data_IF_704247518640
#
_entry.id   IF_704247518640
#
_cell.length_a   1.000
_cell.length_b   1.000
_cell.length_c   1.000
_cell.angle_alpha   90.00
_cell.angle_beta   90.00
_cell.angle_gamma   90.00
#
_symmetry.space_group_name_H-M   'P 1'
#
loop_
_entity.id
_entity.type
_entity.pdbx_description
1 polymer ?
#
# COMPACT_ATOMS: atom_id res chain seq x y z
N UNK A 1 12.26 9.12 1.28
CA UNK A 1 13.10 7.60 0.35
C UNK A 1 12.94 8.14 -1.52
N UNK A 2 13.50 7.44 -2.17
CA UNK A 2 13.89 7.81 -3.66
C UNK A 2 13.64 6.30 -4.35
N UNK A 3 12.67 6.44 -5.55
CA UNK A 3 12.76 5.26 -6.38
C UNK A 3 13.27 5.77 -7.73
N UNK A 4 13.65 4.61 -8.51
CA UNK A 4 14.31 4.41 -9.23
C UNK A 4 13.82 4.13 -10.60
N UNK A 5 13.52 4.43 -11.60
CA UNK A 5 13.03 4.42 -13.09
C UNK A 5 13.23 4.39 -14.31
N UNK A 6 12.87 3.50 -15.26
CA UNK A 6 13.69 3.99 -16.72
C UNK A 6 13.09 4.44 -17.01
N UNK A 7 13.13 5.36 -17.99
CA UNK A 7 12.18 6.05 -18.79
C UNK A 7 12.12 5.37 -20.17
N UNK A 8 10.46 4.79 -20.47
CA UNK A 8 10.45 3.59 -21.51
C UNK A 8 10.47 4.35 -22.89
N UNK A 9 10.65 5.73 -23.10
CA UNK A 9 11.09 6.80 -24.71
C UNK A 9 12.65 6.19 -25.07
N UNK A 10 13.55 6.65 -23.11
CA UNK A 10 14.80 6.43 -23.69
C UNK A 10 15.00 5.34 -24.16
N UNK A 11 14.74 4.20 -23.51
CA UNK A 11 14.83 2.58 -23.62
C UNK A 11 14.16 2.56 -25.39
N UNK A 12 13.86 2.65 -25.99
CA UNK A 12 12.94 2.58 -27.63
C UNK A 12 13.98 3.45 -28.23
N UNK A 13 14.71 4.56 -27.86
CA UNK A 13 15.63 5.21 -28.74
C UNK A 13 17.03 4.83 -28.53
N UNK A 14 17.10 3.71 -27.50
CA UNK A 14 18.34 2.87 -27.15
C UNK A 14 19.33 3.65 -25.94
N UNK A 15 19.14 4.78 -25.55
CA UNK A 15 19.49 5.49 -24.51
C UNK A 15 19.36 4.88 -23.65
N UNK A 16 20.41 4.74 -21.94
CA UNK A 16 20.14 4.41 -21.03
C UNK A 16 20.12 5.49 -20.13
N UNK A 17 18.79 5.81 -19.76
CA UNK A 17 18.28 6.73 -18.81
C UNK A 17 17.84 5.92 -17.37
N UNK A 18 18.39 6.43 -16.29
CA UNK A 18 17.83 5.94 -15.21
C UNK A 18 17.55 7.41 -14.20
N UNK A 19 16.53 7.89 -13.91
CA UNK A 19 15.84 9.01 -13.01
C UNK A 19 15.00 8.62 -11.76
N UNK A 20 15.10 9.50 -10.63
CA UNK A 20 15.25 9.04 -8.96
C UNK A 20 14.21 10.21 -8.99
N UNK A 21 12.94 9.44 -8.35
CA UNK A 21 11.77 10.25 -7.93
C UNK A 21 11.68 10.17 -6.61
N UNK A 22 11.48 11.06 -5.81
CA UNK A 22 11.08 11.31 -4.28
C UNK A 22 9.69 10.86 -3.95
N UNK A 23 9.70 9.76 -3.15
CA UNK A 23 8.66 9.07 -2.70
C UNK A 23 8.12 10.27 -1.62
N UNK A 24 7.03 10.47 -1.67
CA UNK A 24 6.13 12.12 -0.89
C UNK A 24 4.77 11.29 -1.13
N UNK A 25 3.91 12.24 -0.68
CA UNK A 25 2.29 12.25 -1.16
C UNK A 25 1.90 12.24 -2.65
N UNK A 26 2.56 13.68 -3.20
CA UNK A 26 2.52 13.77 -4.48
C UNK A 26 2.88 12.40 -5.50
N UNK A 27 3.93 11.20 -5.26
CA UNK A 27 4.23 10.76 -5.57
C UNK A 27 3.12 9.41 -5.65
N UNK A 28 1.84 9.56 -4.86
CA UNK A 28 1.14 8.62 -4.95
C UNK A 28 -0.10 8.99 -6.14
N UNK A 29 -0.08 10.09 -6.44
CA UNK A 29 -1.38 11.36 -6.71
C UNK A 29 -0.68 11.58 -8.44
N UNK A 30 0.30 10.33 -9.18
CA UNK A 30 0.59 10.02 -10.59
C UNK A 30 0.69 11.38 -11.13
N UNK A 31 2.12 12.19 -10.44
CA UNK A 31 3.02 13.24 -10.75
C UNK A 31 3.76 13.34 -12.05
N UNK A 32 3.64 14.30 -12.74
CA UNK A 32 4.47 14.40 -13.70
C UNK A 32 5.69 14.62 -14.04
N UNK A 33 6.49 14.21 -14.54
CA UNK A 33 8.14 13.56 -14.10
C UNK A 33 8.69 14.10 -15.71
N UNK A 34 10.37 14.29 -15.17
CA UNK A 34 11.05 14.60 -16.64
C UNK A 34 12.22 13.34 -16.47
N UNK A 35 12.94 12.71 -17.30
CA UNK A 35 13.47 12.14 -17.21
C UNK A 35 15.13 12.63 -17.45
N UNK A 36 16.31 12.70 -17.45
CA UNK A 36 17.48 13.37 -17.74
C UNK A 36 17.77 13.99 -19.12
N UNK A 37 17.12 12.92 -20.37
CA UNK A 37 17.14 13.17 -21.70
C UNK A 37 15.57 14.25 -21.91
N UNK A 38 15.26 14.94 -20.71
CA UNK A 38 14.38 15.95 -21.16
C UNK A 38 12.52 15.11 -21.80
N UNK A 39 12.02 13.67 -21.38
CA UNK A 39 10.89 13.41 -21.85
C UNK A 39 10.13 13.78 -20.83
N UNK A 40 9.07 14.27 -20.60
CA UNK A 40 7.89 14.34 -19.89
C UNK A 40 7.05 13.81 -20.00
N UNK A 41 6.70 12.68 -18.74
CA UNK A 41 4.93 12.18 -18.80
C UNK A 41 4.47 12.15 -17.15
N UNK A 42 3.45 11.26 -17.30
CA UNK A 42 2.83 11.06 -15.96
C UNK A 42 3.39 9.75 -15.83
N UNK A 43 4.17 10.08 -14.31
CA UNK A 43 4.15 8.51 -13.59
C UNK A 43 3.27 7.90 -12.66
N UNK A 44 2.85 7.12 -13.49
CA UNK A 44 1.78 5.79 -12.41
C UNK A 44 2.65 4.91 -11.96
N UNK A 45 1.99 5.14 -10.74
CA UNK A 45 2.48 4.21 -9.60
C UNK A 45 1.30 2.92 -9.06
N UNK A 46 0.93 2.23 -9.25
CA UNK A 46 0.05 1.18 -9.21
C UNK A 46 0.58 0.08 -7.60
N UNK A 47 1.66 0.43 -7.04
CA UNK A 47 1.87 0.12 -5.77
C UNK A 47 1.60 0.50 -4.60
N UNK A 48 0.77 0.18 -3.87
CA UNK A 48 -0.15 0.74 -2.68
C UNK A 48 0.97 1.36 -1.61
N UNK A 49 0.23 2.78 -0.83
CA UNK A 49 0.96 3.46 -0.02
C UNK A 49 1.52 2.40 1.11
N UNK A 50 0.45 1.56 1.59
CA UNK A 50 0.96 1.00 2.40
C UNK A 50 2.02 -0.28 2.45
N UNK A 51 2.59 -0.61 1.20
CA UNK A 51 3.33 -1.55 0.78
C UNK A 51 4.89 -0.60 1.10
N UNK A 52 5.01 1.01 0.60
CA UNK A 52 6.10 1.38 0.76
C UNK A 52 6.46 2.19 2.43
N UNK A 53 5.32 1.86 3.22
CA UNK A 53 5.25 1.97 5.05
C UNK A 53 6.09 0.77 5.40
N UNK A 54 5.53 -0.42 4.92
CA UNK A 54 6.29 -1.45 5.68
C UNK A 54 7.67 -1.81 5.04
N UNK A 55 7.94 -1.19 3.72
CA UNK A 55 9.18 -1.32 3.01
C UNK A 55 10.03 -0.55 4.29
N UNK A 56 9.52 0.91 4.46
CA UNK A 56 10.10 1.54 5.22
C UNK A 56 10.31 1.22 6.46
N UNK A 57 9.25 0.50 7.57
CA UNK A 57 9.62 -0.07 8.77
C UNK A 57 10.62 -1.48 8.77
N UNK A 58 10.72 -2.24 7.64
CA UNK A 58 11.71 -3.10 7.45
C UNK A 58 13.08 -2.49 7.42
N UNK A 59 13.54 -1.47 6.74
CA UNK A 59 14.52 -0.55 6.35
C UNK A 59 15.30 -0.27 7.90
N UNK A 60 14.02 0.94 8.83
CA UNK A 60 14.07 1.38 10.11
C UNK A 60 14.49 0.07 11.21
N UNK A 61 14.26 -1.12 10.93
CA UNK A 61 14.15 -2.20 12.39
C UNK A 61 16.00 -2.56 11.72
N UNK A 62 15.84 -2.82 10.27
CA UNK A 62 17.54 -3.24 10.27
C UNK A 62 18.63 -2.50 10.44
N UNK A 63 18.21 -1.46 10.49
CA UNK A 63 18.98 -0.15 11.52
C UNK A 63 18.92 0.55 13.03
N UNK A 64 18.38 -0.37 13.32
CA UNK A 64 17.70 -0.39 14.73
C UNK A 64 17.22 0.65 15.53
N UNK A 65 16.12 1.31 14.35
CA UNK A 65 15.58 2.67 14.53
C UNK A 65 14.09 2.08 14.77
N UNK A 66 14.14 1.23 15.82
CA UNK A 66 12.71 0.50 16.30
C UNK A 66 11.30 1.41 16.17
N UNK A 67 11.27 2.93 16.80
CA UNK A 67 10.76 3.73 17.09
C UNK A 67 10.05 4.23 15.79
N UNK A 68 10.76 4.68 14.38
CA UNK A 68 10.22 4.59 13.56
C UNK A 68 9.32 3.75 12.48
N UNK A 69 10.31 2.34 12.77
CA UNK A 69 9.36 0.70 12.74
C UNK A 69 8.41 1.28 12.62
N UNK A 70 7.85 0.51 14.64
CA UNK A 70 6.68 0.51 14.76
C UNK A 70 5.94 2.05 14.45
N UNK A 71 6.29 2.96 13.84
CA UNK A 71 5.25 4.38 13.60
C UNK A 71 5.02 3.90 12.02
N UNK A 72 5.76 2.98 11.27
CA UNK A 72 5.55 3.06 10.01
C UNK A 72 4.65 1.65 9.73
N UNK A 73 5.15 0.62 10.74
CA UNK A 73 4.14 -0.60 10.61
C UNK A 73 2.43 -0.41 11.15
N UNK A 74 2.42 0.95 12.06
CA UNK A 74 1.22 1.12 12.53
C UNK A 74 0.27 1.72 11.30
N UNK A 75 1.38 3.15 10.79
CA UNK A 75 0.37 3.43 9.81
C UNK A 75 0.57 3.08 8.32
N UNK A 76 1.42 1.81 7.87
CA UNK A 76 1.13 1.18 7.04
C UNK A 76 0.06 0.05 6.98
N UNK A 77 -0.52 -0.44 8.46
CA UNK A 77 -1.76 -1.34 8.68
C UNK A 77 -2.91 0.35 8.64
N UNK A 78 -3.24 1.21 9.24
CA UNK A 78 -4.40 1.92 8.98
C UNK A 78 -4.21 2.35 7.49
N UNK A 79 -3.19 2.74 6.21
CA UNK A 79 -3.67 2.83 5.45
C UNK A 79 -3.86 1.53 4.69
N UNK A 80 -3.52 0.56 4.84
CA UNK A 80 -4.09 -0.44 4.27
C UNK A 80 -5.62 -1.08 4.69
N UNK A 81 -5.85 -0.70 6.11
CA UNK A 81 -7.34 -0.71 6.41
C UNK A 81 -8.29 -0.34 5.14
N UNK A 82 -7.62 1.62 5.29
CA UNK A 82 -8.13 2.66 4.16
C UNK A 82 -8.19 2.20 2.68
N UNK A 83 -7.30 1.31 2.01
CA UNK A 83 -7.48 0.49 0.95
C UNK A 83 -8.51 -0.37 0.38
N UNK A 84 -8.24 -1.38 1.80
CA UNK A 84 -9.72 -2.18 1.77
C UNK A 84 -11.19 -1.63 1.48
N UNK A 85 -11.16 -0.44 2.56
CA UNK A 85 -12.49 0.12 2.35
C UNK A 85 -12.85 0.50 1.31
N UNK A 86 -11.81 1.41 0.84
CA UNK A 86 -11.84 1.75 -0.41
C UNK A 86 -12.23 0.95 -2.06
N UNK A 87 -11.48 -0.58 -2.33
CA UNK A 87 -11.47 -0.91 -3.04
C UNK A 87 -13.18 -1.98 -2.78
N UNK A 88 -13.52 -2.08 -1.58
CA UNK A 88 -15.40 -2.84 -1.09
C UNK A 88 -15.70 -1.58 -1.74
N UNK A 89 -15.48 0.10 -1.49
CA UNK A 89 -16.51 0.79 -2.02
C UNK A 89 -16.82 0.86 -3.43
N UNK A 90 -15.47 0.53 -4.20
CA UNK A 90 -14.93 0.62 -5.76
C UNK A 90 -16.00 -0.08 -6.67
N UNK A 91 -15.86 -2.03 -5.53
CA UNK A 91 -16.35 -2.61 -6.30
C UNK A 91 -18.38 -2.53 -5.86
N UNK A 92 -18.52 -1.99 -5.03
CA UNK A 92 -20.32 -1.23 -4.63
C UNK A 92 -20.97 -0.36 -5.44
N UNK A 93 -19.55 0.76 -5.81
CA UNK A 93 -19.94 1.84 -6.17
C UNK A 93 -19.76 2.52 -7.46
N UNK A 94 -18.84 2.12 -8.25
CA UNK A 94 -18.61 1.49 -9.40
C UNK A 94 -17.81 3.19 -10.15
N UNK A 95 -17.60 4.20 -8.95
CA UNK A 95 -17.81 5.65 -9.40
C UNK A 95 -16.59 6.28 -8.29
N UNK A 96 -15.34 6.02 -9.00
CA UNK A 96 -13.81 6.58 -8.30
C UNK A 96 -15.06 8.20 -7.17
N UNK A 97 -15.29 9.03 -8.25
CA UNK A 97 -15.12 10.24 -7.74
C UNK A 97 -16.50 10.08 -6.37
N UNK A 98 -16.99 9.12 -6.19
CA UNK A 98 -17.68 9.18 -4.81
C UNK A 98 -17.22 8.44 -3.95
N UNK A 99 -16.42 7.49 -4.20
CA UNK A 99 -15.28 6.79 -3.00
C UNK A 99 -14.57 7.78 -2.91
N UNK A 100 -13.85 8.75 -3.67
CA UNK A 100 -12.62 9.77 -3.05
C UNK A 100 -13.36 10.93 -1.77
N UNK A 101 -14.81 11.07 -2.29
CA UNK A 101 -15.40 11.95 -1.40
C UNK A 101 -15.39 10.80 -0.14
N UNK A 102 -16.17 9.82 0.08
CA UNK A 102 -16.49 9.04 1.17
C UNK A 102 -15.52 9.09 1.84
N UNK A 103 -14.09 8.79 1.34
CA UNK A 103 -12.83 8.15 2.38
C UNK A 103 -12.43 9.55 2.72
N UNK A 104 -12.51 10.90 1.94
CA UNK A 104 -12.05 11.95 2.62
C UNK A 104 -13.29 12.12 3.78
N UNK A 105 -14.36 12.15 4.11
CA UNK A 105 -15.29 12.11 4.76
C UNK A 105 -15.39 11.06 6.19
N UNK A 106 -14.67 9.82 6.12
CA UNK A 106 -14.35 8.83 7.38
C UNK A 106 -13.00 8.88 7.44
N UNK A 107 -11.85 10.08 6.81
CA UNK A 107 -10.65 9.97 7.02
C UNK A 107 -9.96 9.74 8.08
N UNK A 108 -10.74 9.94 9.24
CA UNK A 108 -9.94 9.70 10.45
C UNK A 108 -10.10 8.08 11.27
N UNK A 109 -8.65 7.36 11.75
CA UNK A 109 -8.27 6.50 12.06
C UNK A 109 -9.95 5.53 12.69
N UNK A 110 -10.66 5.94 13.49
CA UNK A 110 -11.80 5.45 14.07
C UNK A 110 -12.70 5.29 13.04
N UNK A 111 -13.00 6.03 12.06
CA UNK A 111 -14.09 5.65 11.04
C UNK A 111 -13.86 4.93 10.42
N UNK A 112 -12.70 4.74 9.85
CA UNK A 112 -12.01 3.77 8.48
C UNK A 112 -12.17 2.52 9.46
N UNK A 113 -11.44 2.43 10.46
CA UNK A 113 -11.39 1.16 11.23
C UNK A 113 -13.12 0.82 11.66
N UNK A 114 -13.96 1.44 11.81
CA UNK A 114 -15.23 0.97 11.92
C UNK A 114 -15.58 0.33 10.57
N UNK A 115 -15.83 1.44 9.27
CA UNK A 115 -15.99 1.16 8.27
C UNK A 115 -16.05 -0.48 8.01
N UNK A 116 -14.17 -0.99 7.91
CA UNK A 116 -13.61 -1.79 8.14
C UNK A 116 -14.05 -3.18 8.72
N UNK A 117 -14.84 -2.96 10.12
CA UNK A 117 -14.88 -4.05 10.97
C UNK A 117 -16.28 -4.41 10.49
N UNK A 118 -17.33 -3.11 9.62
CA UNK A 118 -18.42 -3.52 9.05
C UNK A 118 -18.35 -4.27 7.49
N UNK A 119 -17.63 -3.88 6.87
CA UNK A 119 -17.51 -4.26 5.62
C UNK A 119 -16.89 -6.13 6.03
N UNK A 120 -15.70 -6.04 6.80
CA UNK A 120 -14.99 -7.38 7.39
C UNK A 120 -16.53 -8.04 7.42
N UNK A 121 -16.99 -8.34 8.51
CA UNK A 121 -18.38 -8.79 8.45
C UNK A 121 -19.44 -9.08 7.44
N UNK A 122 -19.93 -7.99 7.22
CA UNK A 122 -20.59 -8.15 5.61
C UNK A 122 -19.97 -9.11 4.74
N UNK A 123 -18.66 -9.42 4.47
CA UNK A 123 -17.55 -9.84 3.28
C UNK A 123 -17.46 -11.45 3.57
N UNK A 124 -17.26 -11.71 5.52
CA UNK A 124 -16.42 -12.74 5.56
C UNK A 124 -17.52 -13.78 6.41
N UNK A 125 -18.73 -13.12 6.91
CA UNK A 125 -19.83 -13.21 7.69
C UNK A 125 -19.14 -14.06 9.52
N UNK A 126 -18.19 -13.00 9.59
CA UNK A 126 -17.46 -12.84 10.73
C UNK A 126 -16.95 -11.52 11.32
N UNK A 127 -17.12 -12.06 12.83
CA UNK A 127 -16.68 -10.37 13.74
C UNK A 127 -15.13 -10.50 13.98
N UNK A 128 -14.39 -9.58 13.36
CA UNK A 128 -13.00 -9.09 12.93
C UNK A 128 -12.87 -8.38 14.71
N UNK A 129 -11.85 -9.29 15.20
CA UNK A 129 -11.22 -9.04 16.36
C UNK A 129 -9.92 -8.34 16.17
N UNK A 130 -9.81 -6.70 16.33
CA UNK A 130 -9.13 -6.05 16.34
C UNK A 130 -8.48 -6.31 17.45
N UNK A 131 -7.02 -7.08 17.26
CA UNK A 131 -5.91 -7.63 18.07
C UNK A 131 -5.20 -6.35 17.87
N UNK A 132 -4.83 -5.50 16.72
CA UNK A 132 -3.70 -4.70 16.45
C UNK A 132 -4.45 -3.34 17.56
N UNK A 133 -5.18 -3.39 17.15
CA UNK A 133 -5.69 -1.82 18.18
C UNK A 133 -5.97 -2.21 19.20
N UNK A 134 -6.14 -3.11 20.01
CA UNK A 134 -5.73 -3.06 21.59
C UNK A 134 -4.70 -3.84 21.85
N UNK A 135 -4.17 -4.51 21.61
CA UNK A 135 -2.35 -5.01 22.29
C UNK A 135 -1.40 -3.48 21.63
N UNK A 136 -1.39 -2.99 20.37
CA UNK A 136 -0.29 -2.34 19.99
C UNK A 136 -0.42 -0.75 19.42
N UNK A 137 -1.65 -0.63 19.48
CA UNK A 137 -2.32 1.09 19.69
C UNK A 137 -1.42 1.83 20.86
N UNK A 138 -1.45 1.28 22.15
CA UNK A 138 -0.39 1.52 23.16
C UNK A 138 0.86 1.86 22.80
N UNK A 139 1.69 0.68 22.22
CA UNK A 139 3.09 0.91 21.89
C UNK A 139 3.33 2.28 20.91
N UNK A 140 2.35 2.35 19.88
CA UNK A 140 2.90 3.32 19.11
C UNK A 140 2.17 4.69 19.77
N UNK A 141 1.18 4.74 20.87
CA UNK A 141 0.76 6.24 21.18
C UNK A 141 2.08 6.34 22.26
N UNK A 142 2.99 5.46 22.75
CA UNK A 142 4.20 6.08 23.50
C UNK A 142 4.81 6.70 22.95
N UNK A 143 5.26 6.10 21.51
CA UNK A 143 6.17 5.84 20.57
C UNK A 143 6.05 8.03 20.08
N UNK A 144 4.61 7.94 19.65
CA UNK A 144 4.36 9.11 19.33
C UNK A 144 4.04 10.31 19.59
N UNK A 145 3.60 9.89 21.03
CA UNK A 145 3.25 11.32 22.06
C UNK A 145 4.21 11.39 23.24
N UNK A 146 4.89 9.85 23.76
CA UNK A 146 5.55 10.37 24.97
C UNK A 146 7.39 10.22 24.81
N UNK A 147 7.32 10.34 23.35
CA UNK A 147 9.05 9.64 23.11
C UNK A 147 9.52 8.50 23.43
N UNK A 148 8.59 7.54 23.77
CA UNK A 148 8.80 6.45 24.37
C UNK A 148 10.04 5.31 22.96
N UNK A 149 10.76 4.61 23.78
CA UNK A 149 11.88 3.93 22.86
C UNK A 149 11.82 2.52 22.60
N UNK A 150 11.17 2.16 21.66
CA UNK A 150 10.42 0.64 21.91
C UNK A 150 11.82 -0.45 22.29
N UNK A 151 11.98 -1.69 22.45
CA UNK A 151 12.57 -2.55 22.24
C UNK A 151 12.79 -3.03 20.74
N UNK A 152 13.75 -3.81 20.38
CA UNK A 152 13.46 -5.01 19.18
C UNK A 152 12.45 -6.02 19.20
N UNK A 153 12.26 -6.39 20.53
CA UNK A 153 10.81 -7.86 20.72
C UNK A 153 9.74 -7.29 20.57
N UNK A 154 9.54 -5.68 21.19
CA UNK A 154 8.37 -4.76 21.14
C UNK A 154 8.05 -4.71 19.21
N UNK A 155 8.74 -4.23 18.66
CA UNK A 155 8.80 -3.47 17.62
C UNK A 155 9.13 -5.00 16.48
N UNK A 156 9.73 -6.19 16.85
CA UNK A 156 9.14 -7.32 16.12
C UNK A 156 7.91 -8.52 16.42
N UNK A 157 7.63 -8.17 17.90
CA UNK A 157 6.17 -8.79 18.10
C UNK A 157 5.25 -7.92 17.33
N UNK A 158 4.91 -5.98 17.31
CA UNK A 158 4.01 -5.88 16.65
C UNK A 158 4.07 -5.81 15.01
N UNK A 159 5.58 -5.70 14.44
CA UNK A 159 5.30 -6.16 12.98
C UNK A 159 5.02 -7.53 12.96
N UNK A 160 5.54 -8.75 13.55
CA UNK A 160 4.58 -9.97 12.95
C UNK A 160 3.01 -9.98 13.24
N UNK A 161 2.21 -9.18 14.14
CA UNK A 161 0.98 -9.38 14.34
C UNK A 161 0.74 -8.50 12.99
N UNK A 162 1.21 -7.50 12.71
CA UNK A 162 0.32 -6.53 11.66
C UNK A 162 0.24 -7.44 10.34
N UNK A 163 1.69 -8.01 10.34
CA UNK A 163 2.02 -9.06 8.37
C UNK A 163 1.08 -9.87 8.28
N UNK A 164 0.88 -10.50 10.05
CA UNK A 164 -0.04 -11.78 9.92
C UNK A 164 -1.32 -11.54 9.79
N UNK A 165 -1.89 -10.40 10.22
CA UNK A 165 -3.24 -10.11 10.06
C UNK A 165 -3.86 -9.46 8.82
N UNK A 166 -2.74 -8.76 7.79
CA UNK A 166 -2.87 -8.40 6.26
C UNK A 166 -2.63 -9.58 5.69
N UNK A 167 -2.00 -10.55 6.40
CA UNK A 167 -1.65 -12.10 5.42
C UNK A 167 -3.23 -12.86 5.19
N UNK A 168 -3.72 -12.65 6.72
CA UNK A 168 -5.01 -13.48 6.78
C UNK A 168 -5.67 -12.91 5.82
N UNK A 169 -6.22 -11.42 6.23
CA UNK A 169 -7.42 -10.87 5.73
C UNK A 169 -7.66 -11.37 3.82
N UNK A 170 -5.92 -10.87 3.50
CA UNK A 170 -5.91 -11.24 1.71
C UNK A 170 -5.94 -12.70 1.31
N UNK A 171 -5.79 -14.20 2.50
CA UNK A 171 -5.95 -15.24 2.07
C UNK A 171 -7.51 -15.29 2.40
N UNK A 172 -8.21 -14.64 2.93
CA UNK A 172 -9.73 -14.65 3.07
C UNK A 172 -10.49 -14.17 2.16
N UNK A 173 -9.86 -12.72 1.28
CA UNK A 173 -10.40 -12.00 0.13
C UNK A 173 -9.98 -13.14 -1.17
N UNK A 174 -8.78 -13.56 -1.21
CA UNK A 174 -8.83 -14.63 -2.36
C UNK A 174 -9.33 -15.91 -2.23
N UNK A 175 -9.61 -16.05 -1.38
CA UNK A 175 -10.85 -17.39 -1.00
C UNK A 175 -12.14 -17.07 -1.61
N UNK A 176 -12.87 -15.80 -0.94
CA UNK A 176 -14.08 -15.31 -1.07
C UNK A 176 -13.87 -15.12 -3.12
N UNK A 177 -13.48 -14.77 -3.20
CA UNK A 177 -13.49 -14.42 -5.44
C UNK A 177 -12.94 -15.74 -5.74
N UNK A 178 -12.53 -17.11 -5.21
CA UNK A 178 -12.77 -18.66 -6.03
C UNK A 178 -14.42 -19.25 -5.69
N UNK A 179 -14.67 -18.55 -4.32
CA UNK A 179 -16.25 -18.90 -4.41
C UNK A 179 -17.51 -18.28 -4.65
N UNK A 180 -17.25 -16.52 -5.12
CA UNK A 180 -18.01 -15.94 -5.83
C UNK A 180 -17.86 -15.46 -6.99
N UNK A 181 -16.84 -15.98 -7.69
CA UNK A 181 -16.19 -15.85 -8.89
C UNK A 181 -15.53 -14.26 -9.49
N UNK A 182 -15.14 -13.51 -7.91
CA UNK A 182 -14.55 -12.31 -7.80
C UNK A 182 -12.80 -12.89 -7.60
N UNK A 183 -12.53 -11.82 -8.20
CA UNK A 183 -10.60 -12.01 -8.19
C UNK A 183 -10.44 -11.61 -7.51
N UNK A 184 -9.01 -12.31 -6.94
CA UNK A 184 -8.37 -11.67 -6.07
C UNK A 184 -7.56 -10.21 -6.58
N UNK A 185 -8.52 -9.60 -7.60
CA UNK A 185 -7.95 -8.85 -8.39
C UNK A 185 -8.02 -7.69 -7.95
N UNK A 186 -8.94 -7.52 -6.90
CA UNK A 186 -9.74 -6.18 -6.79
C UNK A 186 -9.43 -5.22 -5.90
N UNK A 187 -8.66 -6.22 -4.72
CA UNK A 187 -7.57 -5.21 -4.24
C UNK A 187 -6.61 -4.53 -4.97
N UNK A 188 -6.01 -5.10 -5.58
CA UNK A 188 -4.81 -4.45 -6.58
C UNK A 188 -5.31 -3.93 -7.71
N UNK A 189 -6.11 -4.18 -7.87
CA UNK A 189 -7.33 -3.31 -9.27
C UNK A 189 -7.52 -2.09 -8.47
N UNK A 190 -8.21 -1.69 -7.27
CA UNK A 190 -8.02 -0.34 -6.85
C UNK A 190 -7.17 1.10 -7.30
N UNK A 191 -5.81 0.46 -6.75
CA UNK A 191 -4.67 1.38 -6.82
C UNK A 191 -4.74 1.88 -8.23
N UNK A 192 -4.73 0.84 -9.50
CA UNK A 192 -5.02 1.06 -10.41
C UNK A 192 -6.06 1.66 -11.23
N UNK A 193 -7.16 1.65 -10.61
CA UNK A 193 -8.40 2.41 -10.87
C UNK A 193 -8.14 3.72 -10.49
N UNK A 194 -8.13 4.02 -9.14
CA UNK A 194 -7.22 5.67 -8.35
C UNK A 194 -6.07 6.00 -9.42
N UNK A 195 -5.08 5.57 -9.57
CA UNK A 195 -3.97 5.69 -10.94
C UNK A 195 -4.47 6.19 -12.09
N UNK A 196 -5.59 5.36 -13.46
CA UNK A 196 -6.05 5.96 -14.00
C UNK A 196 -6.93 7.50 -13.78
N UNK A 197 -7.47 7.24 -12.55
CA UNK A 197 -8.58 8.51 -12.21
C UNK A 197 -7.46 9.57 -12.20
N UNK A 198 -6.72 9.50 -11.58
CA UNK A 198 -5.65 11.03 -11.47
C UNK A 198 -5.15 11.18 -12.60
N UNK A 199 -5.10 10.20 -13.76
CA UNK A 199 -4.38 10.71 -14.81
C UNK A 199 -5.43 11.19 -16.13
N UNK A 200 -6.69 10.87 -15.78
CA UNK A 200 -7.49 11.31 -16.25
C UNK A 200 -8.29 13.16 -16.38
N UNK A 201 -7.92 12.86 -14.68
CA UNK A 201 -8.25 14.27 -14.03
C UNK A 201 -6.88 15.17 -14.85
N UNK A 202 -5.93 14.62 -15.13
CA UNK A 202 -5.01 15.58 -15.67
C UNK A 202 -5.06 15.83 -17.20
N UNK A 203 -6.60 15.07 -17.64
CA UNK A 203 -6.54 15.51 -19.56
C UNK A 203 -5.34 14.23 -20.52
N UNK A 204 -5.23 13.60 -19.37
CA UNK A 204 -4.14 12.14 -19.94
C UNK A 204 -5.38 10.78 -20.14
N UNK A 205 -5.53 10.33 -21.38
CA UNK A 205 -6.21 9.08 -21.19
C UNK A 205 -4.83 8.16 -21.08
N UNK A 206 -5.52 6.80 -20.13
CA UNK A 206 -4.95 5.95 -20.08
C UNK A 206 -5.32 5.01 -21.30
N UNK A 207 -3.93 4.46 -21.79
CA UNK A 207 -4.63 3.81 -23.16
C UNK A 207 -2.93 3.06 -23.22
N UNK A 208 -2.95 1.92 -24.16
CA UNK A 208 -1.79 1.07 -24.57
C UNK A 208 -1.85 1.83 -26.06
N UNK A 209 -0.63 2.33 -26.23
CA UNK A 209 -0.18 3.28 -27.26
C UNK A 209 -0.02 4.82 -27.04
N UNK A 210 0.15 5.42 -25.95
CA UNK A 210 0.81 6.46 -25.71
C UNK A 210 1.61 6.74 -24.52
N UNK A 211 3.09 6.15 -24.56
CA UNK A 211 4.48 6.12 -23.74
C UNK A 211 4.63 7.57 -23.16
N UNK A 212 4.39 8.51 -24.59
CA UNK A 212 4.81 9.58 -24.55
C UNK A 212 3.74 10.49 -23.31
N UNK A 213 3.11 10.01 -22.80
CA UNK A 213 2.08 10.40 -22.05
C UNK A 213 2.03 10.05 -20.58
N UNK A 214 1.75 8.36 -20.50
CA UNK A 214 1.94 7.90 -19.29
C UNK A 214 2.58 6.56 -19.17
N UNK A 215 3.57 6.32 -18.05
CA UNK A 215 4.38 5.55 -17.76
C UNK A 215 3.77 4.78 -16.68
N UNK A 216 3.51 3.49 -16.52
CA UNK A 216 3.66 3.09 -15.39
C UNK A 216 4.31 1.79 -14.82
N UNK A 217 4.21 2.25 -13.58
CA UNK A 217 5.29 1.55 -12.80
C UNK A 217 4.90 0.69 -11.49
N UNK A 218 5.03 -0.43 -11.20
CA UNK A 218 5.42 -1.26 -9.95
C UNK A 218 6.50 -1.33 -9.33
N UNK A 219 6.64 -0.83 -8.15
CA UNK A 219 7.51 -0.56 -7.43
C UNK A 219 8.09 -2.16 -7.18
N UNK A 220 9.53 -2.94 -7.02
CA UNK A 220 9.86 -4.02 -7.03
C UNK A 220 10.39 -4.36 -5.32
N UNK A 221 10.31 -3.22 -4.87
CA UNK A 221 10.23 -2.81 -3.42
C UNK A 221 9.53 -3.36 -2.41
N UNK A 222 8.52 -3.47 -2.80
CA UNK A 222 6.81 -3.50 -1.99
C UNK A 222 6.76 -5.06 -1.75
N UNK A 223 6.39 -5.39 -0.03
CA UNK A 223 6.23 -6.62 0.27
C UNK A 223 5.40 -7.27 0.04
N UNK A 224 4.30 -6.36 -0.67
CA UNK A 224 3.12 -7.65 -1.10
C UNK A 224 3.40 -7.23 -2.71
N UNK A 225 3.83 -6.14 -3.44
CA UNK A 225 3.78 -5.84 -4.75
C UNK A 225 4.05 -7.14 -5.65
N UNK A 226 5.21 -7.62 -5.05
CA UNK A 226 6.16 -8.70 -5.32
C UNK A 226 5.55 -9.98 -5.62
N UNK A 227 4.67 -10.03 -5.91
CA UNK A 227 3.86 -11.58 -6.40
C UNK A 227 3.63 -12.77 -5.28
N UNK A 228 4.57 -12.40 -3.97
CA UNK A 228 4.86 -13.42 -2.70
C UNK A 228 2.84 -13.22 -2.08
N UNK A 229 2.06 -13.93 -3.03
CA UNK A 229 0.90 -14.67 -2.19
C UNK A 229 1.58 -15.76 -1.28
N UNK A 230 2.01 -15.69 -0.31
CA UNK A 230 2.53 -17.03 0.15
C UNK A 230 1.06 -17.92 0.46
N UNK A 231 1.23 -19.20 0.03
CA UNK A 231 0.46 -20.17 -0.21
C UNK A 231 -0.28 -20.74 1.49
N UNK A 232 0.72 -20.07 2.29
CA UNK A 232 0.60 -20.13 3.90
C UNK A 232 1.34 -18.97 4.58
N UNK A 233 0.58 -18.33 5.74
CA UNK A 233 0.50 -17.18 6.49
C UNK A 233 1.12 -18.03 7.09
N UNK A 234 2.56 -17.23 7.08
CA UNK A 234 4.20 -17.76 7.88
C UNK A 234 4.24 -17.29 9.49
N UNK A 235 4.28 -17.58 10.46
CA UNK A 235 4.45 -17.97 11.89
C UNK A 235 5.22 -16.01 12.33
N UNK A 236 5.98 -15.84 11.50
CA UNK A 236 6.88 -14.65 11.69
C UNK A 236 7.26 -14.14 10.42
N UNK A 237 6.43 -13.67 10.23
CA UNK A 237 6.33 -12.49 8.55
C UNK A 237 7.45 -11.88 8.35
N UNK A 238 7.39 -10.40 9.94
CA UNK A 238 7.79 -9.68 9.76
C UNK A 238 9.75 -9.90 10.22
N UNK A 239 9.59 -11.05 10.69
CA UNK A 239 11.35 -11.97 11.06
C UNK A 239 12.13 -12.36 10.09
N UNK A 240 10.88 -13.00 8.76
CA UNK A 240 11.54 -13.33 7.58
C UNK A 240 12.00 -12.02 6.42
N UNK A 241 11.45 -11.24 6.11
CA UNK A 241 11.53 -10.17 6.19
C UNK A 241 12.71 -9.22 6.56
N UNK A 242 12.99 -9.33 8.24
CA UNK A 242 14.02 -8.73 8.19
C UNK A 242 15.39 -9.47 8.70
N UNK A 243 15.29 -10.98 8.22
CA UNK A 243 16.75 -11.67 8.16
C UNK A 243 16.77 -12.11 6.83
N UNK A 244 16.14 -11.75 6.08
CA UNK A 244 16.69 -11.41 4.18
C UNK A 244 17.68 -10.31 4.27
N UNK A 245 18.57 -10.97 4.16
CA UNK A 245 20.71 -9.61 4.07
C UNK A 245 20.35 -10.38 2.45
#
# INVERSE_FOLDING_TARGET
>A
MKESFFCSICIEEGLKDHFEVEVNENFFESPEVECSNGHKFILANSTPKFDYLFTMAVEAYKKANYSQSVLMLYSGYECYLKDFVATYLMSQLKDMDTVEKTLKEINRSERINGAFVSIYAILFKEVYKNEIEKKHSTIRNKVFHAGYFPSEEECMKMGNAVLSVIMEINKKYIDLGKASGWTAYDLLNYNLDRTIYHCEKKGVKWGVGSPDQVQSFSSNKGIFSSGAILPEVPTDPFKILTSKV
#
